data_IF_123917905629
#
_entry.id   IF_123917905629
#
_cell.length_a   1.000
_cell.length_b   1.000
_cell.length_c   1.000
_cell.angle_alpha   90.00
_cell.angle_beta   90.00
_cell.angle_gamma   90.00
#
_symmetry.space_group_name_H-M   'P 1'
#
loop_
_entity.id
_entity.type
_entity.pdbx_description
1 polymer ?
#
# COMPACT_ATOMS: atom_id res chain seq x y z
N UNK A 1 -2.01 -8.52 -12.12
CA UNK A 1 -3.03 -8.22 -11.19
C UNK A 1 -3.94 -7.36 -11.39
N UNK A 2 -3.40 -7.00 -10.32
CA UNK A 2 -4.02 -5.69 -9.82
C UNK A 2 -3.26 -3.88 -10.35
N UNK A 3 -2.11 -4.24 -10.64
CA UNK A 3 -1.75 -2.73 -11.28
C UNK A 3 -1.74 -2.57 -12.70
N UNK A 4 -1.53 -4.04 -13.24
CA UNK A 4 -1.63 -4.57 -15.28
C UNK A 4 -3.15 -3.36 -15.08
N UNK A 5 -4.34 -4.04 -14.39
CA UNK A 5 -5.31 -3.81 -14.61
C UNK A 5 -5.62 -1.99 -14.28
N UNK A 6 -5.55 -1.31 -13.26
CA UNK A 6 -5.32 -0.19 -13.27
C UNK A 6 -4.78 0.61 -14.79
N UNK A 7 -3.16 -0.02 -15.02
CA UNK A 7 -2.49 0.48 -16.23
C UNK A 7 -3.84 0.34 -17.66
N UNK A 8 -4.64 -0.74 -17.46
CA UNK A 8 -5.55 -0.82 -18.92
C UNK A 8 -6.82 0.26 -18.61
N UNK A 9 -7.12 0.75 -17.61
CA UNK A 9 -7.97 1.84 -17.75
C UNK A 9 -7.66 3.05 -17.59
N UNK A 10 -5.65 2.95 -18.04
CA UNK A 10 -5.54 4.61 -18.45
C UNK A 10 -4.97 5.05 -17.09
N UNK A 11 -5.09 4.72 -15.74
CA UNK A 11 -4.78 4.86 -14.35
C UNK A 11 -3.17 5.25 -14.50
N UNK A 12 -3.05 6.78 -14.01
CA UNK A 12 -1.33 6.59 -13.51
C UNK A 12 -1.27 5.78 -12.27
N UNK A 13 -0.68 4.42 -12.26
CA UNK A 13 -0.29 4.14 -11.49
C UNK A 13 1.19 3.81 -10.92
N UNK A 14 1.63 3.69 -10.11
CA UNK A 14 3.11 3.04 -9.59
C UNK A 14 2.64 2.18 -8.40
N UNK A 15 3.97 0.83 -9.19
CA UNK A 15 4.19 -0.37 -7.75
C UNK A 15 5.36 0.38 -7.32
N UNK A 16 5.00 0.54 -5.46
CA UNK A 16 5.94 0.54 -4.50
C UNK A 16 6.05 -0.37 -3.44
N UNK A 17 7.04 -1.21 -3.81
CA UNK A 17 6.92 -2.52 -2.77
C UNK A 17 8.11 -1.71 -1.93
N UNK A 18 8.00 -2.26 -0.58
CA UNK A 18 8.71 -1.78 0.70
C UNK A 18 10.12 -1.93 0.89
N UNK A 19 10.26 -3.31 0.26
CA UNK A 19 11.19 -4.17 -0.43
C UNK A 19 12.28 -3.25 -1.01
N UNK A 20 12.16 -2.51 -2.06
CA UNK A 20 13.04 -1.94 -2.92
C UNK A 20 13.43 -0.06 -2.13
N UNK A 21 12.89 0.20 -1.21
CA UNK A 21 13.42 1.28 -0.42
C UNK A 21 14.67 0.57 0.63
N UNK A 22 15.02 -0.65 0.80
CA UNK A 22 15.81 -1.14 1.31
C UNK A 22 17.07 -1.31 0.50
N UNK A 23 16.95 -1.36 -0.64
CA UNK A 23 18.07 -1.90 -1.52
C UNK A 23 18.83 -0.48 -2.26
N UNK A 24 17.65 0.74 -2.22
CA UNK A 24 18.86 1.83 -3.48
C UNK A 24 18.67 3.07 -2.25
N UNK A 25 17.76 3.73 -1.67
CA UNK A 25 17.58 4.65 -0.63
C UNK A 25 18.54 4.58 0.81
N UNK A 26 18.19 3.43 1.02
CA UNK A 26 18.41 2.92 2.57
C UNK A 26 20.18 2.13 2.60
N UNK A 27 20.76 1.82 1.18
CA UNK A 27 21.81 0.98 0.59
C UNK A 27 22.90 1.56 1.66
N UNK A 28 23.17 2.32 2.70
CA UNK A 28 24.18 2.34 3.61
C UNK A 28 24.31 1.44 4.58
N UNK A 29 25.21 0.62 4.53
CA UNK A 29 25.63 -0.33 5.86
C UNK A 29 25.70 -0.48 7.02
N UNK A 30 25.95 1.33 7.06
CA UNK A 30 26.14 2.13 8.49
C UNK A 30 24.93 2.05 8.93
N UNK A 31 23.58 2.21 8.36
CA UNK A 31 22.28 2.52 8.50
C UNK A 31 21.82 1.14 9.50
N UNK A 32 22.97 0.22 9.71
CA UNK A 32 22.16 -1.01 10.51
C UNK A 32 21.15 -0.44 11.47
N UNK A 33 21.31 0.99 12.15
CA UNK A 33 20.77 1.28 13.30
C UNK A 33 19.66 2.29 12.96
N UNK A 34 18.91 2.40 12.22
CA UNK A 34 17.69 2.79 11.97
C UNK A 34 16.89 1.99 12.09
N UNK A 35 15.79 2.30 13.33
CA UNK A 35 15.01 1.79 13.69
C UNK A 35 13.65 1.72 12.73
N UNK A 36 13.22 -0.22 12.13
CA UNK A 36 12.26 -0.22 11.52
C UNK A 36 11.04 0.85 11.21
N UNK A 37 10.45 1.63 12.25
CA UNK A 37 9.66 2.84 12.30
C UNK A 37 10.33 3.67 11.40
N UNK A 38 11.73 4.02 11.50
CA UNK A 38 12.35 4.88 10.06
C UNK A 38 11.66 4.76 8.80
N UNK A 39 12.38 3.39 8.45
CA UNK A 39 11.97 3.24 6.93
C UNK A 39 10.57 3.15 6.98
N UNK A 40 9.89 2.38 7.39
CA UNK A 40 8.00 2.99 7.66
C UNK A 40 7.95 4.67 7.02
N UNK A 41 8.79 4.83 7.63
CA UNK A 41 7.98 6.47 7.69
C UNK A 41 8.48 6.91 6.49
N UNK A 42 9.60 6.75 6.02
CA UNK A 42 10.54 7.18 4.72
C UNK A 42 9.82 6.54 3.47
N UNK A 43 8.93 5.34 3.64
CA UNK A 43 8.10 4.94 3.05
C UNK A 43 6.90 5.27 2.47
N UNK A 44 6.27 5.78 3.92
CA UNK A 44 5.24 6.65 3.94
C UNK A 44 5.01 8.37 2.46
N UNK A 45 6.44 8.54 3.27
CA UNK A 45 6.72 9.93 2.68
C UNK A 45 6.78 9.73 1.02
N UNK A 46 7.47 8.62 0.54
CA UNK A 46 7.74 8.90 -0.92
C UNK A 46 5.80 8.30 -1.48
N UNK A 47 5.58 7.59 -0.95
CA UNK A 47 3.74 7.31 -1.00
C UNK A 47 3.32 8.41 -1.04
N UNK A 48 3.60 9.10 0.24
CA UNK A 48 2.72 10.53 0.16
C UNK A 48 3.09 11.35 -1.03
N UNK A 49 4.47 11.54 -1.79
CA UNK A 49 4.81 12.16 -2.39
C UNK A 49 4.20 11.87 -3.79
N UNK A 50 4.33 10.52 -4.10
CA UNK A 50 3.45 10.14 -5.38
C UNK A 50 1.69 10.15 -5.80
N UNK A 51 1.30 10.50 -4.28
CA UNK A 51 -0.53 10.63 -4.30
C UNK A 51 -0.47 12.20 -4.20
N UNK A 52 0.81 12.77 -4.12
CA UNK A 52 0.57 14.09 -3.94
C UNK A 52 0.91 14.46 -5.95
N UNK A 53 1.36 13.80 -6.20
CA UNK A 53 1.66 13.95 -7.78
C UNK A 53 0.50 13.68 -8.77
N UNK A 54 -0.58 13.18 -7.96
CA UNK A 54 -1.70 12.11 -8.81
C UNK A 54 -2.21 11.17 -9.23
N UNK A 55 -0.58 10.26 -8.38
CA UNK A 55 -0.67 8.94 -8.84
C UNK A 55 -2.00 7.72 -8.18
N UNK A 56 -1.86 6.90 -8.30
CA UNK A 56 -2.58 5.68 -7.62
C UNK A 56 -1.39 4.99 -7.42
N UNK A 57 -1.12 4.66 -5.79
CA UNK A 57 -0.01 4.29 -5.29
C UNK A 57 -0.60 2.28 -4.98
N UNK A 58 -0.12 1.41 -5.55
CA UNK A 58 -0.06 0.35 -5.11
C UNK A 58 1.25 0.05 -4.07
N UNK A 59 1.13 0.33 -3.08
CA UNK A 59 2.00 0.07 -1.85
C UNK A 59 2.12 -1.19 -1.27
N UNK A 60 3.37 -2.21 -1.45
CA UNK A 60 3.25 -3.51 -0.59
C UNK A 60 4.57 -3.68 0.42
N UNK A 61 3.60 -4.04 1.36
CA UNK A 61 4.45 -4.11 2.56
C UNK A 61 4.58 -5.26 3.15
N UNK A 62 5.17 -5.80 4.05
CA UNK A 62 5.33 -7.48 4.94
C UNK A 62 5.97 -7.54 6.03
N UNK A 63 4.84 -8.44 6.80
CA UNK A 63 4.98 -8.52 7.95
C UNK A 63 5.01 -6.69 9.15
N UNK A 64 4.18 -6.40 8.99
CA UNK A 64 3.42 -4.79 9.55
C UNK A 64 3.13 -5.15 10.75
N UNK A 65 3.46 -3.96 11.91
CA UNK A 65 2.71 -4.05 13.43
C UNK A 65 1.58 -3.03 13.29
N UNK A 66 0.70 -3.06 13.99
CA UNK A 66 -0.55 -1.93 14.09
C UNK A 66 0.64 -0.52 14.48
N UNK A 67 1.46 -0.23 15.18
CA UNK A 67 2.03 1.01 15.34
C UNK A 67 2.53 1.12 14.42
N UNK A 68 3.23 0.05 13.31
CA UNK A 68 3.98 0.54 11.92
C UNK A 68 2.63 1.02 11.07
N UNK A 69 1.73 0.29 10.85
CA UNK A 69 0.64 0.74 10.06
C UNK A 69 0.09 2.20 10.44
N UNK A 70 -0.35 2.21 11.67
CA UNK A 70 -0.25 3.65 12.42
C UNK A 70 0.48 4.60 11.58
N UNK A 71 1.40 4.69 12.27
CA UNK A 71 2.47 5.76 11.35
C UNK A 71 2.48 5.58 9.66
N UNK A 72 2.16 4.70 9.18
CA UNK A 72 1.95 4.59 7.15
C UNK A 72 0.34 5.77 6.89
N UNK A 73 -0.74 5.47 7.92
CA UNK A 73 -1.52 5.76 8.07
C UNK A 73 -1.77 7.50 8.27
N UNK A 74 -1.20 7.90 9.43
CA UNK A 74 -0.56 9.51 9.64
C UNK A 74 -0.15 10.21 8.61
N UNK A 75 1.03 9.13 8.24
CA UNK A 75 2.28 10.28 7.07
C UNK A 75 1.63 10.21 5.76
N UNK A 76 0.74 9.26 5.07
CA UNK A 76 0.56 9.08 3.95
C UNK A 76 -1.02 9.36 3.87
N UNK A 77 -1.72 10.50 5.18
CA UNK A 77 -3.32 10.56 5.54
C UNK A 77 -4.08 9.62 5.14
N UNK A 78 -4.70 9.19 6.38
CA UNK A 78 -5.93 7.97 6.55
C UNK A 78 -7.05 7.80 5.36
N UNK A 79 -7.15 8.98 5.18
CA UNK A 79 -8.82 9.26 4.42
C UNK A 79 -8.17 8.82 2.95
N UNK A 80 -7.19 8.87 2.19
CA UNK A 80 -6.56 8.53 0.84
C UNK A 80 -6.04 7.58 0.58
N UNK A 81 -5.54 6.92 1.80
CA UNK A 81 -5.59 5.26 1.32
C UNK A 81 -6.76 4.13 2.06
N UNK A 82 -6.14 3.32 1.24
CA UNK A 82 -6.97 1.99 1.69
C UNK A 82 -6.12 0.71 2.08
N UNK A 83 -6.07 0.23 3.03
CA UNK A 83 -5.14 -0.49 4.01
C UNK A 83 -5.98 -1.89 3.38
N UNK A 84 -5.04 -2.95 2.50
CA UNK A 84 -5.33 -4.11 2.00
C UNK A 84 -4.71 -5.57 2.61
N UNK A 85 -5.39 -5.99 3.34
CA UNK A 85 -4.71 -7.04 4.10
C UNK A 85 -4.88 -8.38 3.01
N UNK A 86 -3.94 -9.86 3.32
CA UNK A 86 -3.91 -10.85 2.52
C UNK A 86 -3.76 -11.86 3.63
N UNK A 87 -4.57 -13.13 4.07
CA UNK A 87 -4.81 -13.75 5.06
C UNK A 87 -5.35 -14.08 6.24
N UNK A 88 -4.53 -14.00 7.38
CA UNK A 88 -4.87 -14.01 8.95
C UNK A 88 -4.47 -12.96 9.22
N UNK A 89 -5.70 -11.74 9.39
CA UNK A 89 -5.60 -10.63 9.87
C UNK A 89 -5.28 -10.83 11.60
N UNK A 90 -4.67 -10.06 12.07
CA UNK A 90 -3.69 -9.97 13.46
C UNK A 90 -4.02 -8.24 13.76
N UNK A 91 -4.45 -7.27 12.86
CA UNK A 91 -4.34 -6.35 12.90
C UNK A 91 -5.63 -5.63 14.15
N UNK A 92 -5.82 -4.70 14.26
CA UNK A 92 -6.99 -3.93 15.84
C UNK A 92 -7.72 -3.47 14.42
N UNK A 93 -9.35 -3.97 15.39
CA UNK A 93 -10.18 -3.43 14.58
C UNK A 93 -10.54 -2.11 13.61
N UNK A 94 -10.57 -1.73 12.24
CA UNK A 94 -10.78 -0.75 11.84
C UNK A 94 -9.58 -0.43 10.99
N UNK A 95 -8.48 -0.99 10.91
CA UNK A 95 -7.44 -0.64 10.58
C UNK A 95 -7.55 -1.28 8.94
N UNK A 96 -7.57 -2.11 8.74
CA UNK A 96 -8.04 -2.95 7.60
C UNK A 96 -9.01 -2.54 6.95
N UNK A 97 -9.10 -2.18 5.86
CA UNK A 97 -10.16 -1.78 4.87
C UNK A 97 -10.78 -2.94 4.44
N UNK A 98 -10.27 -4.02 3.90
CA UNK A 98 -10.19 -5.19 2.96
C UNK A 98 -9.41 -6.03 3.24
N UNK A 99 -9.89 -7.53 3.54
CA UNK A 99 -9.32 -8.58 4.26
C UNK A 99 -9.18 -9.98 2.89
N UNK A 100 -8.01 -9.76 2.38
CA UNK A 100 -8.22 -10.79 1.71
C UNK A 100 -8.34 -12.57 1.37
N UNK A 101 -8.78 -13.45 1.05
CA UNK A 101 -8.47 -15.01 0.98
C UNK A 101 -7.34 -15.19 -0.11
N UNK A 102 -5.96 -16.04 0.58
CA UNK A 102 -4.98 -15.75 -0.31
C UNK A 102 -5.45 -17.42 -1.59
N UNK A 103 -6.51 -18.35 -0.70
CA UNK A 103 -7.13 -18.99 -1.77
C UNK A 103 -7.79 -18.83 -2.86
N UNK A 104 -7.94 -17.30 -2.97
CA UNK A 104 -8.56 -16.72 -4.32
C UNK A 104 -7.34 -16.38 -5.01
N UNK A 105 -7.68 -16.54 -6.68
CA UNK A 105 -6.42 -16.30 -7.43
C UNK A 105 -6.29 -15.21 -7.28
N UNK A 106 -5.27 -14.11 -7.45
CA UNK A 106 -4.83 -12.84 -7.95
C UNK A 106 -5.36 -11.97 -9.36
N UNK A 107 -5.90 -12.39 -9.98
CA UNK A 107 -6.49 -11.97 -10.67
C UNK A 107 -8.50 -11.73 -10.30
N UNK A 108 -9.10 -12.78 -9.50
CA UNK A 108 -10.08 -12.25 -8.70
C UNK A 108 -9.79 -11.23 -7.54
N UNK A 109 -9.21 -11.70 -6.97
CA UNK A 109 -8.65 -10.92 -5.74
C UNK A 109 -7.73 -9.38 -5.78
N UNK A 110 -7.55 -9.54 -7.38
CA UNK A 110 -7.49 -7.89 -7.40
C UNK A 110 -8.94 -7.40 -8.71
N UNK A 111 -9.87 -7.97 -8.39
CA UNK A 111 -11.14 -7.46 -9.08
C UNK A 111 -12.10 -6.96 -7.51
N UNK A 112 -11.57 -8.21 -6.77
CA UNK A 112 -12.32 -6.64 -5.39
C UNK A 112 -11.81 -5.50 -5.12
N UNK A 113 -10.04 -5.62 -5.09
CA UNK A 113 -9.78 -4.19 -4.66
C UNK A 113 -10.71 -3.05 -6.05
N UNK A 114 -10.60 -3.40 -6.83
CA UNK A 114 -11.02 -2.52 -8.06
C UNK A 114 -12.46 -2.33 -7.59
N UNK A 115 -13.37 -3.25 -6.88
CA UNK A 115 -14.78 -2.45 -6.91
C UNK A 115 -14.62 -1.81 -5.47
N UNK A 116 -13.66 -2.16 -4.61
CA UNK A 116 -13.50 -1.35 -2.99
C UNK A 116 -13.26 -0.05 -3.38
N UNK A 117 -12.28 0.42 -4.69
CA UNK A 117 -11.97 1.68 -5.35
C UNK A 117 -13.04 2.68 -5.87
N UNK A 118 -13.71 1.61 -6.98
CA UNK A 118 -14.89 2.72 -7.61
C UNK A 118 -15.76 2.59 -6.34
N UNK A 119 -16.59 1.65 -5.65
CA UNK A 119 -17.63 2.31 -4.37
C UNK A 119 -16.62 3.15 -3.71
N UNK A 120 -15.64 3.74 -3.35
CA UNK A 120 -15.25 4.27 -2.60
C UNK A 120 -14.17 5.69 -3.21
N UNK A 121 -15.16 6.10 -4.79
CA UNK A 121 -14.60 7.17 -5.34
C UNK A 121 -13.44 7.83 -5.92
N UNK A 122 -12.43 6.27 -5.25
CA UNK A 122 -11.22 6.56 -5.94
C UNK A 122 -10.59 6.28 -7.41
N UNK A 123 -12.06 5.34 -7.76
CA UNK A 123 -11.47 5.34 -9.13
C UNK A 123 -13.30 5.68 -9.71
N UNK A 124 -12.95 6.18 -10.88
CA UNK A 124 -14.47 5.63 -11.67
C UNK A 124 -14.70 4.66 -12.13
N UNK A 125 -16.44 4.40 -12.11
CA UNK A 125 -16.63 3.47 -12.04
C UNK A 125 -17.00 3.04 -14.04
N UNK A 126 -16.86 1.89 -14.37
CA UNK A 126 -17.09 1.53 -15.99
C UNK A 126 -18.31 1.58 -16.07
#
# INVERSE_FOLDING_TARGET
ALEQKLFERGTKSYFLPMGNLLRGLNADPHLHRLHRESHVRRFGEVAHLFLEAGLIVVATASNLTDEELGILQEVTDRERIRVVHVGENSFREGRVDLNLDPRIGPEENAGIILRMLEGGGLLAAE
#
